data_IF_244997538981
#
_entry.id   IF_244997538981
#
_cell.length_a   1.000
_cell.length_b   1.000
_cell.length_c   1.000
_cell.angle_alpha   90.00
_cell.angle_beta   90.00
_cell.angle_gamma   90.00
#
_symmetry.space_group_name_H-M   'P 1'
#
loop_
_entity.id
_entity.type
_entity.pdbx_description
1 polymer ?
#
# COMPACT_ATOMS: atom_id res chain seq x y z
N UNK A 1 16.19 -19.89 45.07
CA UNK A 1 15.30 -20.88 44.53
C UNK A 1 14.28 -21.17 45.17
N UNK A 2 13.03 -20.30 44.92
CA UNK A 2 11.54 -20.87 45.77
C UNK A 2 10.76 -21.11 44.38
N UNK A 3 10.48 -21.97 43.47
CA UNK A 3 9.21 -21.69 42.65
C UNK A 3 7.68 -21.97 43.19
N UNK A 4 6.58 -21.37 42.51
CA UNK A 4 5.71 -21.81 43.30
C UNK A 4 5.20 -21.93 41.89
N UNK A 5 4.02 -23.05 41.61
CA UNK A 5 3.56 -23.44 40.69
C UNK A 5 1.87 -23.00 40.90
N UNK A 6 0.96 -22.78 40.62
CA UNK A 6 -0.64 -22.71 40.69
C UNK A 6 -0.79 -22.75 39.50
N UNK A 7 -2.13 -23.99 38.79
CA UNK A 7 -2.68 -24.77 39.38
C UNK A 7 -4.34 -24.73 38.45
N UNK A 8 -3.96 -25.94 38.16
CA UNK A 8 -5.09 -26.42 37.16
C UNK A 8 -6.44 -25.93 37.73
N UNK A 9 -7.51 -25.94 37.63
CA UNK A 9 -9.05 -26.15 37.47
C UNK A 9 -9.65 -26.23 35.97
N UNK A 10 -9.73 -27.83 36.04
CA UNK A 10 -10.65 -28.42 35.20
C UNK A 10 -12.27 -28.58 35.93
N UNK A 11 -13.08 -28.27 35.16
CA UNK A 11 -14.94 -28.86 35.67
C UNK A 11 -15.05 -29.25 34.55
N UNK A 12 -15.73 -30.89 34.61
CA UNK A 12 -16.66 -31.69 34.07
C UNK A 12 -18.00 -31.53 34.42
N UNK A 13 -18.88 -31.56 33.57
CA UNK A 13 -20.01 -32.28 33.30
C UNK A 13 -20.90 -32.63 32.47
N UNK A 14 -21.40 -33.55 31.47
CA UNK A 14 -21.74 -34.77 31.98
C UNK A 14 -23.50 -34.89 31.43
N UNK A 15 -23.49 -35.68 30.49
CA UNK A 15 -24.94 -36.35 30.09
C UNK A 15 -24.97 -36.95 28.99
N UNK A 16 -25.14 -37.93 29.42
CA UNK A 16 -25.50 -39.43 28.32
C UNK A 16 -26.54 -39.81 27.77
N UNK A 17 -27.32 -40.40 26.54
CA UNK A 17 -27.98 -40.38 25.92
C UNK A 17 -27.59 -41.43 24.30
N UNK A 18 -28.64 -42.60 23.91
CA UNK A 18 -28.26 -43.36 23.38
C UNK A 18 -28.52 -43.32 21.72
N UNK A 19 -27.74 -44.15 20.82
CA UNK A 19 -27.92 -45.09 19.33
C UNK A 19 -29.37 -45.06 19.07
N UNK A 20 -28.84 -44.29 17.57
CA UNK A 20 -29.30 -44.77 16.62
C UNK A 20 -28.65 -44.65 15.21
N UNK A 21 -29.04 -45.51 14.10
CA UNK A 21 -27.88 -45.31 13.08
C UNK A 21 -28.76 -45.05 11.75
N UNK A 22 -27.81 -44.51 11.44
CA UNK A 22 -27.86 -44.64 9.44
C UNK A 22 -26.45 -44.35 8.58
N UNK A 23 -25.99 -45.62 7.72
CA UNK A 23 -25.18 -45.74 6.70
C UNK A 23 -25.44 -44.90 6.01
N UNK A 24 -24.37 -44.16 4.95
CA UNK A 24 -23.60 -43.67 4.02
C UNK A 24 -24.82 -43.21 3.16
N UNK A 25 -24.74 -42.31 2.22
CA UNK A 25 -25.21 -41.63 1.11
C UNK A 25 -24.23 -40.60 0.76
N UNK A 26 -23.38 -41.05 -0.72
CA UNK A 26 -22.69 -40.37 -1.18
C UNK A 26 -22.69 -39.20 -1.59
N UNK A 27 -21.58 -38.31 -1.98
CA UNK A 27 -20.86 -37.47 -2.19
C UNK A 27 -21.26 -36.87 -3.93
N UNK A 28 -21.49 -35.56 -3.18
CA UNK A 28 -20.83 -34.53 -4.58
C UNK A 28 -20.43 -33.30 -3.93
N UNK A 29 -19.30 -33.35 -2.94
CA UNK A 29 -18.76 -32.14 -2.90
C UNK A 29 -18.35 -31.74 -3.84
N UNK A 30 -19.30 -30.53 -4.73
CA UNK A 30 -18.38 -30.14 -5.23
C UNK A 30 -17.08 -29.05 -4.94
N UNK A 31 -15.88 -29.89 -5.19
CA UNK A 31 -14.37 -29.22 -4.91
C UNK A 31 -14.82 -28.00 -5.67
N UNK A 32 -15.04 -26.62 -5.40
CA UNK A 32 -15.31 -25.69 -6.41
C UNK A 32 -13.63 -25.40 -5.24
N UNK A 33 -12.75 -26.08 -5.85
CA UNK A 33 -10.89 -25.40 -6.24
C UNK A 33 -11.08 -24.11 -6.68
N UNK A 34 -11.28 -22.85 -5.71
CA UNK A 34 -11.16 -21.79 -6.05
C UNK A 34 -9.95 -21.69 -6.04
N UNK A 35 -8.88 -22.28 -6.99
CA UNK A 35 -7.94 -21.72 -7.57
C UNK A 35 -7.62 -20.13 -6.48
N UNK A 36 -7.08 -19.54 -5.89
CA UNK A 36 -6.52 -18.70 -5.56
C UNK A 36 -5.67 -18.01 -6.70
N UNK A 37 -6.66 -17.02 -7.53
CA UNK A 37 -6.43 -16.43 -8.98
C UNK A 37 -4.92 -16.13 -8.64
N UNK A 38 -4.06 -16.96 -8.84
CA UNK A 38 -2.30 -16.14 -9.04
C UNK A 38 -2.47 -15.00 -9.97
N UNK A 39 -2.03 -13.91 -9.39
CA UNK A 39 -2.19 -13.08 -10.26
C UNK A 39 -1.16 -13.39 -11.61
N UNK A 40 -1.75 -13.30 -12.77
CA UNK A 40 -1.29 -13.46 -13.97
C UNK A 40 -0.07 -12.81 -14.04
N UNK A 41 0.97 -13.61 -14.76
CA UNK A 41 2.33 -12.74 -14.58
C UNK A 41 2.46 -11.55 -15.74
N UNK A 42 3.52 -10.89 -14.78
CA UNK A 42 4.46 -10.04 -14.98
C UNK A 42 4.02 -8.65 -16.18
N UNK A 43 2.65 -8.07 -15.90
CA UNK A 43 2.14 -7.01 -16.61
C UNK A 43 3.00 -5.61 -15.75
N UNK A 44 3.94 -5.25 -16.43
CA UNK A 44 4.27 -3.98 -15.70
C UNK A 44 3.41 -2.97 -15.65
N UNK A 45 3.22 -2.29 -14.55
CA UNK A 45 2.06 -1.27 -14.37
C UNK A 45 3.09 0.01 -15.37
N UNK A 46 1.80 0.64 -15.69
CA UNK A 46 2.28 1.82 -17.03
C UNK A 46 1.73 3.30 -16.40
N UNK A 47 3.12 3.84 -16.36
CA UNK A 47 3.47 5.15 -15.58
C UNK A 47 2.19 6.04 -16.29
N UNK A 48 2.06 6.04 -17.23
CA UNK A 48 1.36 7.35 -18.57
C UNK A 48 -0.53 6.78 -18.25
N UNK A 49 -0.13 5.65 -18.41
CA UNK A 49 -1.47 5.32 -18.35
C UNK A 49 -2.45 4.59 -16.99
N UNK A 50 -2.24 4.50 -15.65
CA UNK A 50 -2.19 4.01 -14.56
C UNK A 50 -2.07 4.79 -13.54
N UNK A 51 -0.48 5.40 -13.79
CA UNK A 51 0.24 6.12 -12.16
C UNK A 51 0.12 7.72 -12.62
N UNK A 52 0.09 8.16 -13.55
CA UNK A 52 -0.35 9.68 -14.28
C UNK A 52 -1.85 9.81 -13.52
N UNK A 53 -2.43 9.07 -14.07
CA UNK A 53 -4.04 9.37 -13.71
C UNK A 53 -4.41 9.72 -12.43
N UNK A 54 -3.88 8.90 -11.62
CA UNK A 54 -3.31 8.90 -10.14
C UNK A 54 -3.64 9.94 -9.63
N UNK A 55 -2.11 10.89 -10.31
CA UNK A 55 -1.50 11.67 -9.42
C UNK A 55 -2.33 13.07 -10.26
N UNK A 56 -2.52 12.40 -11.57
CA UNK A 56 -3.85 14.06 -11.78
C UNK A 56 -4.94 14.32 -11.47
N UNK A 57 -5.87 13.23 -11.17
CA UNK A 57 -6.76 13.34 -10.51
C UNK A 57 -7.13 13.79 -8.58
N UNK A 58 -5.91 13.69 -8.41
CA UNK A 58 -5.58 13.69 -6.58
C UNK A 58 -4.44 14.90 -6.67
N UNK A 59 -4.11 14.93 -6.88
CA UNK A 59 -2.79 16.18 -6.42
C UNK A 59 -2.62 16.82 -7.35
N UNK A 60 -2.77 16.70 -8.43
CA UNK A 60 -2.33 17.69 -9.49
C UNK A 60 -2.93 18.78 -10.05
N UNK A 61 -3.61 19.64 -8.84
CA UNK A 61 -4.54 20.61 -8.83
C UNK A 61 -3.55 21.78 -8.73
N UNK A 62 -3.94 23.36 -8.94
CA UNK A 62 -3.33 24.22 -9.60
C UNK A 62 -3.24 24.92 -7.55
N UNK A 63 -2.02 25.16 -7.15
CA UNK A 63 -2.08 25.75 -5.54
C UNK A 63 -1.77 24.19 -4.44
N UNK A 64 -1.63 22.89 -5.18
CA UNK A 64 -1.56 21.75 -4.86
C UNK A 64 -0.22 21.79 -5.03
N UNK A 65 -0.22 20.65 -6.40
CA UNK A 65 1.34 20.76 -7.01
C UNK A 65 0.56 20.32 -8.71
N UNK A 66 -0.23 21.59 -8.89
CA UNK A 66 -0.69 21.23 -10.52
C UNK A 66 0.19 22.80 -11.48
N UNK A 67 0.93 23.35 -10.46
CA UNK A 67 1.82 24.70 -10.94
C UNK A 67 3.15 24.79 -9.90
N UNK A 68 4.16 25.05 -10.99
CA UNK A 68 5.29 25.65 -9.82
C UNK A 68 5.01 26.67 -8.40
N UNK A 69 4.42 25.43 -7.51
CA UNK A 69 4.65 26.18 -6.47
C UNK A 69 6.28 26.45 -5.64
N UNK A 70 6.53 27.49 -4.98
CA UNK A 70 7.79 27.45 -4.50
C UNK A 70 7.60 26.62 -2.97
N UNK A 71 8.30 25.23 -3.48
CA UNK A 71 8.35 24.72 -1.96
C UNK A 71 9.45 25.58 -1.43
N UNK A 72 9.58 24.99 -0.12
CA UNK A 72 10.23 25.91 1.01
C UNK A 72 11.89 25.47 0.46
N UNK A 73 12.92 25.28 -0.09
CA UNK A 73 14.14 24.78 -0.37
C UNK A 73 14.01 24.53 -2.13
N UNK A 74 13.45 24.96 -2.96
CA UNK A 74 14.11 25.70 -4.31
C UNK A 74 13.50 24.06 -5.31
N UNK A 75 12.67 23.44 -5.08
CA UNK A 75 12.67 21.80 -5.81
C UNK A 75 11.43 22.20 -6.65
N UNK A 76 10.64 22.33 -7.42
CA UNK A 76 9.02 22.63 -7.64
C UNK A 76 9.10 20.79 -7.61
N UNK A 77 7.41 20.31 -6.96
CA UNK A 77 6.74 19.27 -7.24
C UNK A 77 5.93 19.80 -7.89
N UNK A 78 5.87 19.71 -9.29
CA UNK A 78 4.71 19.72 -10.27
C UNK A 78 4.28 18.17 -10.77
N UNK A 79 3.30 17.48 -10.64
CA UNK A 79 2.85 16.26 -10.95
C UNK A 79 1.61 16.48 -12.21
N UNK A 80 1.99 17.43 -12.86
CA UNK A 80 1.38 17.22 -14.14
C UNK A 80 1.69 16.24 -15.38
N UNK A 81 0.77 15.82 -15.88
CA UNK A 81 1.68 14.92 -17.17
C UNK A 81 2.40 16.03 -18.26
N UNK A 82 3.83 15.13 -18.19
CA UNK A 82 5.14 15.61 -19.04
C UNK A 82 6.22 15.70 -17.82
N UNK A 83 5.67 16.34 -16.36
CA UNK A 83 6.65 16.76 -15.60
C UNK A 83 6.68 16.00 -14.62
N UNK A 84 5.50 15.31 -14.40
CA UNK A 84 5.44 14.57 -12.92
C UNK A 84 6.70 13.60 -12.75
N UNK A 85 6.99 13.03 -13.63
CA UNK A 85 7.90 11.46 -13.41
C UNK A 85 9.24 12.01 -13.08
N UNK A 86 9.78 13.56 -13.86
CA UNK A 86 11.41 13.98 -13.70
C UNK A 86 11.11 15.06 -12.30
N UNK A 87 9.87 15.24 -12.47
CA UNK A 87 9.98 15.80 -10.48
C UNK A 87 10.06 14.63 -9.59
N UNK A 88 9.57 12.92 -10.11
CA UNK A 88 9.44 12.42 -8.47
C UNK A 88 10.76 11.18 -8.57
N UNK A 89 10.98 10.77 -9.86
CA UNK A 89 12.01 9.32 -9.78
C UNK A 89 13.43 9.90 -9.65
N UNK A 90 14.36 9.30 -8.87
CA UNK A 90 15.58 9.78 -8.24
C UNK A 90 15.46 11.16 -7.78
N UNK A 91 14.64 11.95 -7.74
CA UNK A 91 14.80 13.09 -7.17
C UNK A 91 14.50 12.87 -5.64
N UNK A 92 15.77 13.49 -4.49
CA UNK A 92 15.56 13.74 -3.42
C UNK A 92 14.19 14.34 -2.79
N UNK A 93 13.59 13.99 -1.64
CA UNK A 93 12.58 14.62 -1.38
C UNK A 93 13.05 16.10 -0.75
N UNK A 94 12.40 17.26 -0.27
CA UNK A 94 12.91 18.37 0.29
C UNK A 94 12.70 18.18 2.09
N UNK A 95 11.15 17.54 2.11
CA UNK A 95 11.04 17.29 3.67
C UNK A 95 12.11 16.36 4.48
N UNK A 96 12.71 15.34 3.20
CA UNK A 96 13.58 14.64 3.91
C UNK A 96 14.66 14.15 2.95
N UNK A 97 15.76 15.18 3.24
CA UNK A 97 17.08 15.15 1.90
C UNK A 97 17.71 13.95 1.70
N UNK A 98 17.41 13.43 3.02
CA UNK A 98 18.25 11.70 2.97
C UNK A 98 16.73 10.50 1.69
N UNK A 99 16.05 11.31 1.76
CA UNK A 99 15.43 9.88 1.15
C UNK A 99 14.52 10.64 -0.66
N UNK A 100 14.83 9.39 -1.47
CA UNK A 100 13.78 9.84 -2.53
C UNK A 100 12.72 10.00 -3.07
N UNK A 101 12.19 10.88 -3.57
CA UNK A 101 10.10 11.07 -3.48
C UNK A 101 10.11 9.27 -4.12
N UNK A 102 11.06 9.20 -4.95
CA UNK A 102 10.35 7.80 -5.70
C UNK A 102 11.60 6.99 -5.95
N UNK A 103 12.16 6.03 -5.02
CA UNK A 103 13.47 5.05 -5.26
C UNK A 103 13.35 4.32 -6.13
N UNK A 104 13.42 4.40 -7.19
CA UNK A 104 12.95 2.40 -7.99
C UNK A 104 13.18 1.46 -7.61
N UNK A 105 12.31 0.58 -7.42
CA UNK A 105 12.53 -0.70 -7.24
C UNK A 105 12.27 -1.18 -5.72
N UNK A 106 12.12 0.09 -4.83
CA UNK A 106 12.04 -0.21 -3.69
C UNK A 106 10.90 0.96 -2.89
N UNK A 107 9.79 0.90 -3.09
CA UNK A 107 8.50 1.51 -2.66
C UNK A 107 8.58 1.78 -1.42
N UNK A 108 9.04 0.83 -0.02
CA UNK A 108 9.27 1.53 1.73
C UNK A 108 10.29 1.97 1.66
N UNK A 109 11.50 2.74 0.59
CA UNK A 109 12.17 3.79 0.16
C UNK A 109 11.98 5.10 0.02
N UNK A 110 10.87 4.93 -0.73
CA UNK A 110 10.15 6.18 -1.38
C UNK A 110 9.34 7.05 -0.50
N UNK A 111 9.88 8.39 -0.18
CA UNK A 111 9.08 9.40 0.19
C UNK A 111 7.74 9.82 -0.09
N UNK A 112 7.09 9.64 -1.15
CA UNK A 112 5.81 9.79 -1.56
C UNK A 112 4.68 8.50 -1.28
N UNK A 113 5.46 7.33 -0.93
CA UNK A 113 4.80 6.18 -0.54
C UNK A 113 4.86 6.68 0.74
N UNK A 114 5.03 7.25 2.13
CA UNK A 114 5.21 7.30 3.22
C UNK A 114 3.91 8.64 2.94
N UNK A 115 4.31 9.82 1.96
CA UNK A 115 3.33 10.33 2.14
C UNK A 115 1.86 10.44 2.00
N UNK A 116 1.55 8.87 1.11
CA UNK A 116 -0.21 8.41 0.97
C UNK A 116 -0.28 7.72 1.71
N UNK A 117 0.68 6.95 2.53
CA UNK A 117 0.04 6.01 3.76
C UNK A 117 0.45 6.78 5.54
N UNK A 118 0.57 8.15 5.49
CA UNK A 118 0.60 8.50 6.95
C UNK A 118 1.37 8.67 7.55
N UNK A 119 2.86 7.82 6.75
CA UNK A 119 4.20 7.22 7.77
C UNK A 119 5.04 8.12 7.46
N UNK A 120 4.77 9.49 7.14
CA UNK A 120 6.24 10.08 6.20
C UNK A 120 6.91 10.96 8.20
N UNK A 121 5.86 11.38 8.73
CA UNK A 121 6.37 11.31 10.31
C UNK A 121 7.38 10.72 10.79
N UNK A 122 7.06 9.45 10.93
CA UNK A 122 7.41 7.98 11.47
C UNK A 122 8.81 7.70 10.63
N UNK A 123 9.13 8.03 9.53
CA UNK A 123 9.82 7.84 8.37
C UNK A 123 10.88 9.17 8.85
N UNK A 124 10.69 10.14 9.61
CA UNK A 124 11.73 11.45 10.04
C UNK A 124 11.41 12.57 8.81
N UNK A 125 10.28 12.59 8.20
CA UNK A 125 10.05 14.18 7.26
C UNK A 125 8.87 14.39 7.96
N UNK A 126 8.44 15.20 7.09
CA UNK A 126 7.88 16.69 7.87
C UNK A 126 6.46 16.72 6.84
N UNK A 127 5.70 17.81 7.43
CA UNK A 127 4.16 18.20 6.77
C UNK A 127 3.37 17.48 6.94
N UNK A 128 2.23 17.00 6.37
CA UNK A 128 0.55 15.95 6.53
C UNK A 128 0.93 15.21 5.43
N UNK A 129 -0.03 14.60 5.60
CA UNK A 129 -0.37 13.06 4.63
C UNK A 129 -0.99 13.57 3.28
N UNK A 130 -0.63 13.00 1.74
CA UNK A 130 -1.12 13.25 0.80
C UNK A 130 -2.49 12.34 0.43
N UNK A 131 -3.61 12.46 -0.22
CA UNK A 131 -3.44 14.21 -0.66
C UNK A 131 -4.05 15.15 0.61
N UNK A 132 -3.75 16.89 0.58
CA UNK A 132 -3.82 17.40 1.51
C UNK A 132 -5.30 18.13 1.39
N UNK A 133 -6.13 17.51 2.72
CA UNK A 133 -7.48 18.51 3.02
C UNK A 133 -8.49 17.35 1.90
N UNK A 134 -8.20 15.82 1.40
CA UNK A 134 -9.23 15.18 0.21
C UNK A 134 -8.81 13.84 1.14
N UNK A 135 -9.84 12.80 0.16
CA UNK A 135 -10.04 11.69 0.61
C UNK A 135 -8.40 11.40 0.20
N UNK A 136 -8.20 10.15 1.35
CA UNK A 136 -6.87 9.48 0.89
C UNK A 136 -6.77 8.31 0.00
N UNK A 137 -5.85 8.33 -0.44
CA UNK A 137 -6.45 7.57 -1.36
C UNK A 137 -6.73 5.79 -1.12
N UNK A 138 -7.21 5.50 -2.00
CA UNK A 138 -7.58 3.69 -1.88
C UNK A 138 -6.67 2.99 -1.84
N UNK A 139 -6.85 1.68 -1.34
CA UNK A 139 -5.56 0.61 -1.22
C UNK A 139 -5.45 0.29 -2.46
N UNK A 140 -6.25 0.26 -3.34
CA UNK A 140 -5.63 -0.29 -5.12
C UNK A 140 -5.07 1.07 -5.35
N UNK A 141 -5.06 2.39 -5.44
CA UNK A 141 -4.47 3.15 -5.92
C UNK A 141 -2.94 3.14 -5.11
N UNK A 142 -2.50 3.10 -3.84
CA UNK A 142 -1.75 2.33 -3.42
C UNK A 142 -1.02 1.88 -3.77
N UNK A 143 -1.72 0.49 -3.70
CA UNK A 143 -0.70 -0.42 -4.26
C UNK A 143 -0.35 -0.47 -5.69
N UNK A 144 -1.10 0.30 -6.67
CA UNK A 144 -0.68 0.28 -7.76
C UNK A 144 0.31 1.21 -7.86
N UNK A 145 0.72 2.41 -7.26
CA UNK A 145 1.71 3.15 -6.99
C UNK A 145 2.95 2.47 -6.95
N UNK A 146 2.47 1.62 -5.89
CA UNK A 146 4.10 0.70 -5.19
C UNK A 146 4.04 -0.42 -5.96
N UNK A 147 3.36 -0.67 -6.38
CA UNK A 147 3.69 -2.06 -7.59
C UNK A 147 4.37 -1.58 -8.96
N UNK A 148 4.03 -0.07 -9.29
CA UNK A 148 5.03 0.73 -10.29
C UNK A 148 6.37 0.87 -9.34
N UNK A 149 6.49 1.41 -8.36
CA UNK A 149 7.99 1.52 -7.81
C UNK A 149 8.58 0.44 -7.71
N UNK A 150 7.93 -0.65 -7.40
CA UNK A 150 8.67 -2.19 -7.01
C UNK A 150 9.25 -2.46 -8.66
N UNK A 151 8.33 -2.26 -9.96
CA UNK A 151 8.44 -2.74 -11.10
C UNK A 151 10.00 -1.74 -11.67
N UNK A 152 10.72 -0.51 -11.33
CA UNK A 152 11.44 0.13 -11.11
C UNK A 152 11.62 1.29 -11.93
N UNK A 153 10.05 1.72 -11.66
CA UNK A 153 9.34 3.10 -11.85
C UNK A 153 9.46 3.45 -13.48
N UNK A 154 9.40 2.13 -13.77
CA UNK A 154 9.58 2.57 -15.43
C UNK A 154 8.82 3.84 -16.39
N UNK A 155 9.15 4.55 -16.97
CA UNK A 155 8.84 6.13 -17.58
C UNK A 155 7.69 5.00 -18.91
N UNK A 156 6.67 4.50 -19.34
CA UNK A 156 6.35 3.19 -20.14
C UNK A 156 4.03 3.71 -19.84
#
# INVERSE_FOLDING_TARGET
>A
MRRRKWGLGAAARGATGPLLVCAAASALAGCFSERPTEPSGGATVSFANEVQPILTANCASSGCHGTVNANPGGRPMVLTAGQAYDNMVGVFAVELATMQRIRAGQPDASYVIHKIQSTHRAAGGSGELMPLGRAPLSKAQIDLIRTWVANGAPRN
#
